data_IF_227050956862
#
_entry.id   IF_227050956862
#
_cell.length_a   1.000
_cell.length_b   1.000
_cell.length_c   1.000
_cell.angle_alpha   90.00
_cell.angle_beta   90.00
_cell.angle_gamma   90.00
#
_symmetry.space_group_name_H-M   'P 1'
#
loop_
_entity.id
_entity.type
_entity.pdbx_description
1 polymer ?
#
# COMPACT_ATOMS: atom_id res chain seq x y z
N UNK A 1 -7.44 5.44 11.61
CA UNK A 1 -8.98 5.29 10.74
C UNK A 1 -9.79 4.14 10.81
N UNK A 2 -10.51 4.05 11.41
CA UNK A 2 -11.78 2.93 11.89
C UNK A 2 -12.59 2.71 10.90
N UNK A 3 -12.00 1.61 10.08
CA UNK A 3 -13.23 0.97 9.05
C UNK A 3 -13.95 0.10 9.99
N UNK A 4 -15.47 0.21 9.54
CA UNK A 4 -16.57 -0.99 10.03
C UNK A 4 -15.89 -2.20 9.51
N UNK A 5 -15.70 -2.96 10.82
CA UNK A 5 -15.54 -4.66 10.79
C UNK A 5 -13.91 -4.85 9.83
N UNK A 6 -13.19 -3.83 10.38
CA UNK A 6 -11.62 -3.82 10.06
C UNK A 6 -11.23 -4.82 11.10
N UNK A 7 -10.73 -5.88 10.51
CA UNK A 7 -10.43 -7.17 11.24
C UNK A 7 -8.31 -6.13 11.86
N UNK A 8 -7.87 -5.56 10.94
CA UNK A 8 -6.77 -5.14 11.69
C UNK A 8 -6.96 -3.99 12.76
N UNK A 9 -8.44 -3.56 12.80
CA UNK A 9 -8.06 -2.02 14.13
C UNK A 9 -8.92 -3.06 15.39
N UNK A 10 -8.56 -4.43 15.50
CA UNK A 10 -8.69 -4.78 16.23
C UNK A 10 -7.52 -5.06 17.58
N UNK A 11 -5.70 -5.16 16.26
CA UNK A 11 -4.60 -5.37 16.59
C UNK A 11 -4.02 -3.47 16.88
N UNK A 12 -3.37 -3.25 17.99
CA UNK A 12 -2.98 -2.48 18.20
C UNK A 12 -1.85 -1.93 17.63
N UNK A 13 -1.37 -0.99 17.15
CA UNK A 13 -0.07 -0.24 15.97
C UNK A 13 0.78 -0.65 17.09
N UNK A 14 1.40 -1.78 18.06
CA UNK A 14 2.49 -1.85 18.70
C UNK A 14 3.29 -2.06 18.17
N UNK A 15 3.00 -3.47 17.45
CA UNK A 15 4.21 -4.33 16.49
C UNK A 15 4.33 -3.64 14.68
N UNK A 16 5.15 -3.24 14.71
CA UNK A 16 5.38 -2.55 13.14
C UNK A 16 6.73 -3.45 12.59
N UNK A 17 6.95 -4.03 11.84
CA UNK A 17 8.42 -4.43 11.23
C UNK A 17 8.94 -3.13 11.06
N UNK A 18 10.45 -3.07 11.66
CA UNK A 18 11.53 -2.41 11.01
C UNK A 18 11.55 -2.37 9.83
N UNK A 19 12.52 -2.16 8.87
CA UNK A 19 13.07 -2.11 7.65
C UNK A 19 14.04 -2.79 7.94
N UNK A 20 14.90 -3.57 8.51
CA UNK A 20 15.92 -4.94 8.81
C UNK A 20 14.98 -6.10 8.60
N UNK A 21 13.75 -5.92 9.38
CA UNK A 21 12.50 -7.06 9.44
C UNK A 21 12.29 -7.23 8.07
N UNK A 22 11.69 -5.77 7.19
CA UNK A 22 11.08 -6.18 5.78
C UNK A 22 12.24 -6.53 5.17
N UNK A 23 13.63 -5.61 4.93
CA UNK A 23 14.34 -6.44 4.15
C UNK A 23 15.08 -7.82 4.47
N UNK A 24 14.72 -8.32 5.15
CA UNK A 24 15.39 -9.82 5.49
C UNK A 24 14.37 -11.07 5.37
N UNK A 25 13.05 -10.35 5.44
CA UNK A 25 11.99 -11.40 4.68
C UNK A 25 12.11 -11.51 3.55
N UNK A 26 12.21 -10.27 2.50
CA UNK A 26 12.62 -9.98 1.03
C UNK A 26 13.68 -10.65 0.51
N UNK A 27 14.92 -10.89 1.55
CA UNK A 27 16.25 -12.05 1.35
C UNK A 27 15.45 -13.31 1.44
N UNK A 28 15.33 -13.62 2.50
CA UNK A 28 14.57 -14.95 2.55
C UNK A 28 14.13 -15.57 1.89
N UNK A 29 13.11 -14.75 1.23
CA UNK A 29 11.32 -14.99 0.40
C UNK A 29 12.85 -15.45 -0.77
N UNK A 30 13.13 -14.57 -1.59
CA UNK A 30 13.79 -15.19 -2.34
C UNK A 30 14.75 -15.94 -2.44
N UNK A 31 15.36 -17.14 -1.55
CA UNK A 31 16.07 -17.82 -1.55
C UNK A 31 15.20 -19.28 -1.52
N UNK A 32 13.62 -18.70 -1.62
CA UNK A 32 12.87 -19.88 -1.54
C UNK A 32 11.86 -19.82 -2.67
N UNK A 33 12.39 -18.90 -3.50
CA UNK A 33 11.77 -18.83 -4.83
C UNK A 33 10.33 -18.17 -4.94
N UNK A 34 10.26 -17.05 -4.02
CA UNK A 34 9.25 -16.03 -3.73
C UNK A 34 9.06 -14.42 -4.15
N UNK A 35 8.70 -13.85 -5.71
CA UNK A 35 9.02 -12.95 -5.85
C UNK A 35 7.73 -11.66 -6.05
N UNK A 36 6.67 -12.66 -5.30
CA UNK A 36 5.78 -11.33 -4.95
C UNK A 36 5.38 -10.97 -3.10
N UNK A 37 5.64 -9.61 -2.95
CA UNK A 37 5.40 -9.40 -1.24
C UNK A 37 4.37 -8.45 -1.18
N UNK A 38 2.97 -9.09 -0.65
CA UNK A 38 2.01 -8.51 -0.10
C UNK A 38 2.30 -7.68 1.10
N UNK A 39 1.80 -6.04 1.08
CA UNK A 39 2.62 -5.48 2.09
C UNK A 39 0.89 -4.92 2.62
N UNK A 40 0.93 -4.96 3.86
CA UNK A 40 -0.89 -5.11 4.33
C UNK A 40 -0.69 -4.46 5.66
N UNK A 41 -1.70 -4.08 6.39
CA UNK A 41 -1.73 -4.09 8.01
C UNK A 41 -2.61 -3.35 7.95
N UNK A 42 -2.43 -2.17 9.09
CA UNK A 42 -3.65 -0.96 9.02
C UNK A 42 -3.25 -0.31 7.85
N UNK A 43 -2.23 0.66 7.53
CA UNK A 43 -2.16 1.73 6.20
C UNK A 43 -0.59 1.65 5.97
N UNK A 44 -0.17 0.97 5.37
CA UNK A 44 1.40 0.61 4.66
C UNK A 44 1.76 1.59 4.47
N UNK A 45 1.25 2.67 3.58
CA UNK A 45 1.73 3.88 3.39
C UNK A 45 2.49 4.69 4.34
N UNK A 46 1.89 4.80 5.60
CA UNK A 46 2.80 5.45 6.57
C UNK A 46 4.26 5.89 6.52
N UNK A 47 4.75 4.30 6.02
CA UNK A 47 6.12 3.47 5.79
C UNK A 47 6.66 3.73 4.43
N UNK A 48 6.01 4.61 3.74
CA UNK A 48 6.38 4.69 2.11
C UNK A 48 7.79 5.32 2.15
N UNK A 49 8.37 6.09 2.76
CA UNK A 49 10.00 5.64 2.61
C UNK A 49 10.74 4.46 2.72
N UNK A 50 10.21 3.79 3.65
CA UNK A 50 11.07 2.51 3.91
C UNK A 50 10.67 1.58 2.66
N UNK A 51 9.12 1.64 2.66
CA UNK A 51 9.05 1.14 0.91
C UNK A 51 9.56 1.52 -0.38
N UNK A 52 9.95 2.50 -0.51
CA UNK A 52 10.28 3.01 -1.50
C UNK A 52 11.75 2.99 -1.52
N UNK A 53 12.48 2.52 -0.51
CA UNK A 53 13.98 2.49 -0.17
C UNK A 53 13.92 0.50 -0.68
N UNK A 54 12.87 0.05 -0.20
CA UNK A 54 12.89 -1.50 -0.02
C UNK A 54 12.72 -1.76 -1.83
N UNK A 55 11.61 -1.59 -2.08
CA UNK A 55 11.75 -1.63 -3.87
C UNK A 55 12.66 -1.30 -4.67
N UNK A 56 13.48 -0.60 -4.06
CA UNK A 56 14.75 0.18 -4.60
C UNK A 56 15.99 -0.63 -4.46
N UNK A 57 15.80 -1.82 -3.61
CA UNK A 57 17.37 -2.67 -3.15
C UNK A 57 16.45 -4.07 -3.54
N UNK A 58 15.63 -3.98 -3.85
CA UNK A 58 15.02 -5.40 -4.15
C UNK A 58 14.14 -4.95 -5.67
N UNK A 59 14.78 -4.61 -6.68
CA UNK A 59 14.29 -4.42 -8.13
C UNK A 59 13.99 -5.69 -8.83
N UNK A 60 14.31 -6.60 -8.01
CA UNK A 60 13.89 -7.82 -8.69
C UNK A 60 12.39 -8.58 -8.31
N UNK A 61 11.91 -7.89 -7.69
CA UNK A 61 10.38 -8.72 -6.93
C UNK A 61 9.27 -7.24 -6.87
N UNK A 62 8.54 -7.79 -6.79
CA UNK A 62 7.32 -7.22 -7.23
C UNK A 62 6.55 -6.68 -5.80
N UNK A 63 6.29 -5.73 -5.28
CA UNK A 63 5.41 -4.86 -3.97
C UNK A 63 4.09 -4.79 -3.63
N UNK A 64 3.30 -5.47 -3.82
CA UNK A 64 1.38 -5.53 -3.71
C UNK A 64 1.10 -4.74 -2.65
N UNK A 65 0.81 -3.72 -2.55
CA UNK A 65 0.16 -2.94 -1.48
C UNK A 65 -0.76 -2.54 -1.89
N UNK A 66 -1.51 -2.74 -0.49
CA UNK A 66 -3.00 -2.85 0.13
C UNK A 66 -2.75 -1.52 0.92
N UNK A 67 -4.00 -0.40 0.35
CA UNK A 67 -4.13 0.73 0.72
C UNK A 67 -5.21 1.59 0.67
N UNK A 68 -5.87 1.99 1.84
CA UNK A 68 -6.94 2.89 1.53
C UNK A 68 -6.61 4.68 0.91
N UNK A 69 -5.79 4.55 0.02
CA UNK A 69 -5.35 5.69 -0.76
C UNK A 69 -4.87 7.04 -0.43
N UNK A 70 -5.21 7.17 0.85
CA UNK A 70 -5.11 8.43 1.40
C UNK A 70 -3.55 9.30 1.54
N UNK A 71 -2.50 8.16 1.22
CA UNK A 71 -1.56 9.15 1.36
C UNK A 71 -0.55 8.44 0.29
N UNK A 72 -0.95 7.98 -1.04
CA UNK A 72 -0.91 8.54 -2.44
C UNK A 72 -0.82 9.63 -2.64
N UNK A 73 0.30 10.77 -3.04
CA UNK A 73 0.48 12.23 -3.52
C UNK A 73 1.25 11.90 -4.73
N UNK A 74 1.45 13.13 -5.40
CA UNK A 74 1.76 13.10 -6.69
C UNK A 74 3.73 12.48 -6.59
N UNK A 75 4.36 13.06 -5.91
CA UNK A 75 5.72 13.12 -5.50
C UNK A 75 5.64 11.63 -5.66
N UNK A 76 5.18 10.72 -4.37
CA UNK A 76 5.25 9.46 -4.47
C UNK A 76 5.02 8.28 -5.80
N UNK A 77 3.96 9.14 -6.67
CA UNK A 77 3.61 8.69 -7.77
C UNK A 77 4.84 8.40 -8.52
N UNK A 78 5.75 9.71 -8.50
CA UNK A 78 6.73 9.73 -9.34
C UNK A 78 7.76 8.81 -9.35
N UNK A 79 8.51 8.58 -7.72
CA UNK A 79 8.77 7.81 -7.47
C UNK A 79 8.71 6.24 -7.71
N UNK A 80 7.45 5.53 -7.59
CA UNK A 80 6.99 4.47 -7.72
C UNK A 80 7.32 4.34 -9.34
N UNK A 81 6.70 5.27 -9.91
CA UNK A 81 6.73 5.13 -11.80
C UNK A 81 8.45 4.90 -12.05
N UNK A 82 9.74 5.56 -11.04
CA UNK A 82 10.78 5.09 -11.66
C UNK A 82 11.51 3.59 -11.39
N UNK A 83 10.56 3.16 -10.01
CA UNK A 83 10.89 2.01 -9.68
C UNK A 83 10.05 1.01 -10.74
N UNK A 84 8.93 0.55 -10.79
CA UNK A 84 8.14 -0.21 -12.03
C UNK A 84 7.99 -1.30 -11.07
N UNK A 85 8.31 -1.84 -9.75
CA UNK A 85 7.84 -2.94 -9.14
C UNK A 85 7.07 -2.74 -7.94
N UNK A 86 6.62 -2.04 -8.24
CA UNK A 86 5.42 -1.66 -7.07
C UNK A 86 3.80 -1.56 -7.57
N UNK A 87 2.59 -2.63 -7.05
CA UNK A 87 1.24 -2.20 -8.06
C UNK A 87 0.58 -1.84 -6.59
N UNK A 88 -0.52 -1.26 -7.01
CA UNK A 88 -1.66 -0.92 -5.80
C UNK A 88 -2.71 -1.68 -5.93
N UNK A 89 -3.42 -2.30 -4.36
CA UNK A 89 -4.47 -2.67 -4.46
C UNK A 89 -5.14 -1.79 -3.61
N UNK A 90 -6.14 -1.20 -4.41
CA UNK A 90 -6.63 0.44 -3.77
C UNK A 90 -8.42 -0.04 -3.19
N UNK A 91 -8.49 -0.23 -1.91
CA UNK A 91 -9.89 -0.61 -1.09
C UNK A 91 -10.90 -0.05 -1.10
N UNK A 92 -12.08 -0.11 -1.89
CA UNK A 92 -13.16 -0.18 -1.99
C UNK A 92 -13.88 -0.64 -2.34
N UNK A 93 -15.65 -0.56 -1.50
CA UNK A 93 -16.08 -1.43 -0.94
C UNK A 93 -17.75 -1.31 -2.44
N UNK A 94 -17.39 -0.26 -3.32
CA UNK A 94 -18.64 -0.25 -4.08
C UNK A 94 -18.51 1.04 -4.50
N UNK A 95 -19.94 1.60 -4.47
CA UNK A 95 -20.33 2.96 -4.25
C UNK A 95 -20.36 4.08 -3.82
N UNK A 96 -19.99 5.02 -3.60
CA UNK A 96 -20.16 6.16 -3.15
C UNK A 96 -20.71 5.56 -1.10
N UNK A 97 -22.14 5.71 -1.61
CA UNK A 97 -22.78 5.57 -0.10
C UNK A 97 -22.46 4.24 0.71
N UNK A 98 -22.52 2.85 -0.31
CA UNK A 98 -21.55 1.98 0.52
C UNK A 98 -20.21 1.83 1.39
N UNK A 99 -19.29 2.66 0.04
CA UNK A 99 -18.15 2.71 0.72
C UNK A 99 -17.94 3.25 1.93
N UNK A 100 -18.18 4.73 1.55
CA UNK A 100 -18.63 5.85 3.01
C UNK A 100 -18.87 5.23 4.09
N UNK A 101 -19.79 4.72 3.73
CA UNK A 101 -20.59 4.13 5.12
C UNK A 101 -19.61 2.91 5.96
N UNK A 102 -18.90 2.42 5.39
CA UNK A 102 -18.08 1.31 5.35
C UNK A 102 -16.83 1.85 6.34
N UNK A 103 -16.45 2.94 5.12
CA UNK A 103 -14.59 3.37 5.69
C UNK A 103 -15.14 4.99 6.19
N UNK A 104 -15.03 6.09 5.69
CA UNK A 104 -15.28 7.32 5.78
C UNK A 104 -16.21 8.26 4.65
N UNK A 105 -16.27 9.09 5.20
CA UNK A 105 -17.16 10.27 4.38
C UNK A 105 -16.26 11.07 3.69
N UNK A 106 -16.11 11.14 2.17
CA UNK A 106 -15.66 11.05 1.28
C UNK A 106 -14.08 10.22 0.70
N UNK A 107 -14.71 8.82 1.38
CA UNK A 107 -13.45 7.91 0.82
C UNK A 107 -13.26 7.50 -0.40
N UNK A 108 -14.45 7.31 -1.24
CA UNK A 108 -14.48 7.08 -2.53
C UNK A 108 -14.00 8.35 -3.25
N UNK A 109 -14.59 9.45 -3.28
CA UNK A 109 -14.03 10.38 -3.95
C UNK A 109 -12.32 10.51 -3.78
N UNK A 110 -11.87 10.17 -2.75
CA UNK A 110 -10.31 10.19 -2.65
C UNK A 110 -9.97 9.18 -3.16
N UNK A 111 -10.50 7.96 -3.77
CA UNK A 111 -9.82 6.65 -4.31
C UNK A 111 -10.28 6.56 -5.48
N UNK A 112 -11.69 7.39 -5.84
CA UNK A 112 -11.36 7.81 -7.68
C UNK A 112 -10.20 8.87 -8.10
N UNK A 113 -9.86 9.81 -7.11
CA UNK A 113 -8.51 10.99 -7.39
C UNK A 113 -7.75 10.36 -7.57
N UNK A 114 -7.29 9.20 -6.57
CA UNK A 114 -6.12 8.69 -6.75
C UNK A 114 -6.09 7.48 -7.89
N UNK A 115 -6.95 6.90 -8.07
CA UNK A 115 -6.90 5.68 -9.61
C UNK A 115 -6.89 6.97 -10.50
N UNK A 116 -6.71 8.25 -10.84
CA UNK A 116 -6.79 8.91 -12.17
C UNK A 116 -5.18 9.35 -11.62
N UNK A 117 -4.79 10.01 -10.93
CA UNK A 117 -3.42 10.03 -10.21
C UNK A 117 -2.48 8.59 -10.96
N UNK A 118 -2.99 8.38 -10.18
CA UNK A 118 -1.72 6.67 -10.78
C UNK A 118 -2.21 6.31 -12.49
N UNK A 119 -2.87 6.24 -12.90
CA UNK A 119 -3.61 6.29 -14.03
C UNK A 119 -2.38 7.33 -14.86
N UNK A 120 -2.50 8.53 -14.84
CA UNK A 120 -1.38 9.43 -15.11
C UNK A 120 0.25 9.23 -15.13
N UNK A 121 0.53 8.50 -14.29
CA UNK A 121 1.70 8.16 -13.90
C UNK A 121 2.16 6.78 -14.95
N UNK A 122 0.97 6.39 -15.45
CA UNK A 122 1.28 4.80 -16.00
C UNK A 122 1.27 3.53 -14.92
N UNK A 123 0.71 3.68 -13.92
CA UNK A 123 1.18 2.99 -12.59
C UNK A 123 -0.49 1.87 -12.43
#
# INVERSE_FOLDING_TARGET
MHCIGCWAGTYGHKYSLSYDDMDKIVREGKELGVYIYMLTGGEPLVKKKDILKLAKEHNDVEFSIYTNSSLIDEDFCKEVQKLGNIVFQLSIEGFEETNDGRRWNGHYKNVMKTMKLLKKYGI
#
